data_IF_203765476134
#
_entry.id   IF_203765476134
#
_cell.length_a   1.000
_cell.length_b   1.000
_cell.length_c   1.000
_cell.angle_alpha   90.00
_cell.angle_beta   90.00
_cell.angle_gamma   90.00
#
_symmetry.space_group_name_H-M   'P 1'
#
loop_
_entity.id
_entity.type
_entity.pdbx_description
1 polymer ?
#
# COMPACT_ATOMS: atom_id res chain seq x y z
N UNK A 1 -12.05 40.48 35.64
CA UNK A 1 -11.21 41.07 36.54
C UNK A 1 -9.97 41.54 36.80
N UNK A 2 -9.98 42.58 37.97
CA UNK A 2 -8.58 43.69 37.61
C UNK A 2 -7.07 43.21 38.37
N UNK A 3 -5.99 42.92 37.87
CA UNK A 3 -5.48 42.53 38.14
C UNK A 3 -4.47 43.18 39.47
N UNK A 4 -4.71 42.98 40.60
CA UNK A 4 -4.01 43.72 41.41
C UNK A 4 -2.25 44.17 41.86
N UNK A 5 -1.72 43.59 40.95
CA UNK A 5 0.01 43.52 40.73
C UNK A 5 0.06 45.15 39.95
N UNK A 6 -0.65 45.19 38.85
CA UNK A 6 -0.35 45.83 37.16
C UNK A 6 -1.84 46.87 37.22
N UNK A 7 -2.95 46.62 38.00
CA UNK A 7 -3.85 47.22 37.71
C UNK A 7 -4.89 47.27 36.26
N UNK A 8 -4.62 45.93 35.62
CA UNK A 8 -4.97 46.25 33.92
C UNK A 8 -6.58 45.24 34.44
N UNK A 9 -7.63 45.68 33.24
CA UNK A 9 -8.16 44.31 33.24
C UNK A 9 -8.31 43.21 32.71
N UNK A 10 -8.55 41.55 33.07
CA UNK A 10 -8.48 40.48 32.16
C UNK A 10 -9.33 39.90 32.24
N UNK A 11 -10.09 38.84 31.85
CA UNK A 11 -10.91 37.70 31.48
C UNK A 11 -10.48 36.83 32.95
N UNK A 12 -12.03 36.03 33.48
CA UNK A 12 -11.95 35.90 35.01
C UNK A 12 -11.65 34.42 34.64
N UNK A 13 -12.07 33.51 33.66
CA UNK A 13 -11.21 32.52 33.57
C UNK A 13 -10.04 32.24 33.01
N UNK A 14 -9.50 33.23 33.43
CA UNK A 14 -7.21 32.89 32.68
C UNK A 14 -6.85 32.84 34.11
N UNK A 15 -5.92 31.88 34.20
CA UNK A 15 -5.55 31.34 35.37
C UNK A 15 -4.11 32.28 35.93
N UNK A 16 -3.51 33.54 34.65
CA UNK A 16 -2.49 34.40 35.18
C UNK A 16 -3.16 35.66 34.32
N UNK A 17 -2.28 36.72 34.96
CA UNK A 17 -2.43 38.27 34.64
C UNK A 17 -1.63 38.03 32.82
N UNK A 18 -1.95 38.35 31.75
CA UNK A 18 -1.84 38.06 30.32
C UNK A 18 -0.25 39.21 30.09
N UNK A 19 -0.06 40.08 31.38
CA UNK A 19 0.71 41.62 30.96
C UNK A 19 1.77 41.37 31.86
N UNK A 20 1.50 40.80 33.63
CA UNK A 20 2.82 40.80 34.75
C UNK A 20 3.00 39.32 34.86
N UNK A 21 2.06 38.26 34.40
CA UNK A 21 2.52 36.62 34.76
C UNK A 21 1.77 36.10 36.34
N UNK A 22 1.09 37.28 37.11
CA UNK A 22 0.40 37.58 38.31
C UNK A 22 -0.49 36.06 38.14
N UNK A 23 -0.64 35.28 39.38
CA UNK A 23 -1.45 34.24 39.04
C UNK A 23 -3.07 35.10 39.70
N UNK A 24 -3.91 34.05 39.11
CA UNK A 24 -5.31 34.65 39.60
C UNK A 24 -5.85 34.54 40.73
N UNK A 25 -5.96 34.68 41.76
CA UNK A 25 -6.27 34.54 42.87
C UNK A 25 -7.16 34.00 43.29
N UNK A 26 -8.56 34.06 42.60
CA UNK A 26 -9.82 33.27 42.32
C UNK A 26 -10.11 32.23 42.00
N UNK A 27 -8.75 31.97 41.33
CA UNK A 27 -8.77 30.23 40.74
C UNK A 27 -7.85 29.28 41.90
N UNK A 28 -7.14 29.74 42.80
CA UNK A 28 -6.45 29.32 43.69
C UNK A 28 -7.39 28.75 44.80
N UNK A 29 -8.25 28.58 44.77
CA UNK A 29 -9.66 28.39 45.98
C UNK A 29 -10.48 27.69 45.11
N UNK A 30 -10.37 26.81 44.24
CA UNK A 30 -11.03 25.82 43.84
C UNK A 30 -10.08 24.14 43.07
N UNK A 31 -9.91 23.93 44.87
CA UNK A 31 -9.35 22.24 44.63
C UNK A 31 -10.62 21.61 45.01
N UNK A 32 -11.02 20.78 44.08
CA UNK A 32 -12.06 19.86 44.01
C UNK A 32 -12.52 18.90 42.75
N UNK A 33 -11.93 18.32 42.60
CA UNK A 33 -12.17 16.61 41.79
C UNK A 33 -11.37 16.05 40.53
N UNK A 34 -10.66 14.87 41.37
CA UNK A 34 -9.59 13.99 40.61
C UNK A 34 -10.72 13.06 39.40
N UNK A 35 -10.24 14.19 38.14
CA UNK A 35 -11.02 13.49 37.52
C UNK A 35 -10.33 13.47 35.59
N UNK A 36 -8.92 13.81 35.71
CA UNK A 36 -8.21 13.81 34.39
C UNK A 36 -7.18 13.37 34.40
N UNK A 37 -6.44 12.78 35.28
CA UNK A 37 -5.42 11.70 35.45
C UNK A 37 -5.31 10.06 35.36
N UNK A 38 -6.61 9.47 35.75
CA UNK A 38 -6.92 8.81 35.04
C UNK A 38 -6.98 7.87 33.86
N UNK A 39 -7.65 8.58 33.02
CA UNK A 39 -8.22 8.49 31.37
C UNK A 39 -6.56 8.68 30.92
N UNK A 40 -5.73 9.79 30.77
CA UNK A 40 -4.35 9.66 30.31
C UNK A 40 -3.81 8.35 30.79
N UNK A 41 -3.72 8.18 32.21
CA UNK A 41 -2.98 6.73 32.66
C UNK A 41 -3.64 5.58 31.94
N UNK A 42 -4.70 5.24 31.74
CA UNK A 42 -5.60 4.41 31.44
C UNK A 42 -5.21 4.25 29.72
N UNK A 43 -4.97 5.79 29.30
CA UNK A 43 -5.18 5.93 27.61
C UNK A 43 -3.67 5.02 27.16
N UNK A 44 -2.33 5.83 28.20
CA UNK A 44 -1.29 5.17 27.72
C UNK A 44 -0.99 4.16 28.12
N UNK A 45 -1.63 3.33 29.11
CA UNK A 45 -1.40 1.74 29.91
C UNK A 45 -1.75 1.44 28.71
N UNK A 46 -3.09 1.38 27.87
CA UNK A 46 -3.79 0.60 26.86
C UNK A 46 -2.63 1.24 25.71
N UNK A 47 -1.67 1.92 25.57
CA UNK A 47 -0.96 2.27 24.28
C UNK A 47 0.11 1.48 24.66
N UNK A 48 0.83 1.25 25.98
CA UNK A 48 1.65 0.78 26.75
C UNK A 48 1.73 -1.13 26.32
N UNK A 49 0.08 -1.30 26.69
CA UNK A 49 -0.07 -2.59 26.99
C UNK A 49 0.12 -3.48 25.25
N UNK A 50 -0.72 -2.68 24.47
CA UNK A 50 -0.47 -2.77 22.37
C UNK A 50 0.39 -2.82 22.30
N UNK A 51 1.68 -1.40 22.78
CA UNK A 51 3.13 -1.47 22.23
C UNK A 51 3.53 -3.20 22.69
N UNK A 52 3.40 -3.58 23.55
CA UNK A 52 3.92 -5.01 24.38
C UNK A 52 3.27 -5.85 23.67
N UNK A 53 2.17 -5.96 22.70
CA UNK A 53 1.96 -6.58 21.84
C UNK A 53 1.70 -7.01 20.65
N UNK A 54 2.67 -5.40 20.09
CA UNK A 54 3.12 -4.93 19.29
C UNK A 54 4.71 -5.55 18.81
N UNK A 55 5.09 -6.38 20.13
CA UNK A 55 6.50 -6.94 20.24
C UNK A 55 6.36 -8.33 20.13
N UNK A 56 5.58 -8.99 18.61
CA UNK A 56 5.29 -9.98 18.59
C UNK A 56 6.56 -10.86 17.84
N UNK A 57 7.26 -11.23 18.09
CA UNK A 57 8.25 -12.35 17.42
C UNK A 57 7.59 -12.79 15.45
N UNK A 58 6.36 -13.64 16.12
CA UNK A 58 5.66 -13.62 14.72
C UNK A 58 5.45 -12.83 13.72
N UNK A 59 5.21 -11.47 14.74
CA UNK A 59 4.22 -9.94 13.58
C UNK A 59 5.70 -9.84 13.24
N UNK A 60 6.87 -9.28 13.33
CA UNK A 60 8.17 -9.52 13.26
C UNK A 60 8.36 -9.99 11.88
N UNK A 61 8.49 -11.55 12.15
CA UNK A 61 8.70 -12.31 11.09
C UNK A 61 7.65 -12.37 9.62
N UNK A 62 6.33 -12.16 9.98
CA UNK A 62 5.43 -11.90 9.40
C UNK A 62 5.58 -10.73 8.47
N UNK A 63 5.90 -9.48 8.68
CA UNK A 63 6.39 -8.26 7.86
C UNK A 63 7.67 -8.29 6.78
N UNK A 64 8.73 -9.07 7.52
CA UNK A 64 10.24 -9.37 6.90
C UNK A 64 9.68 -10.48 5.85
N UNK A 65 8.90 -11.67 6.04
CA UNK A 65 8.43 -12.30 4.58
C UNK A 65 7.75 -11.79 3.99
N UNK A 66 6.90 -10.40 4.53
CA UNK A 66 6.11 -9.99 3.26
C UNK A 66 6.98 -8.68 2.26
N UNK A 67 7.56 -8.62 2.86
CA UNK A 67 8.47 -7.55 2.01
C UNK A 67 9.22 -8.92 1.30
N UNK A 68 9.93 -10.08 1.56
CA UNK A 68 10.12 -10.67 0.44
C UNK A 68 9.04 -11.29 -0.21
N UNK A 69 8.03 -11.03 0.34
CA UNK A 69 7.04 -11.74 -1.30
C UNK A 69 6.39 -10.27 -2.15
N UNK A 70 6.84 -8.91 -1.56
CA UNK A 70 6.80 -7.78 -2.23
C UNK A 70 7.80 -7.44 -3.21
N UNK A 71 9.00 -7.98 -2.98
CA UNK A 71 10.23 -8.15 -3.68
C UNK A 71 9.99 -9.46 -5.04
N UNK A 72 9.75 -10.21 -4.62
CA UNK A 72 9.47 -11.96 -5.77
C UNK A 72 8.15 -10.75 -6.49
N UNK A 73 7.00 -10.14 -6.10
CA UNK A 73 6.45 -9.89 -6.92
C UNK A 73 6.91 -9.20 -7.69
N UNK A 74 7.41 -7.85 -7.42
CA UNK A 74 8.04 -6.99 -8.57
C UNK A 74 9.27 -7.70 -9.25
N UNK A 75 9.60 -8.50 -8.89
CA UNK A 75 10.35 -9.16 -9.87
C UNK A 75 9.91 -10.03 -11.03
N UNK A 76 8.09 -11.05 -10.53
CA UNK A 76 7.48 -11.92 -11.89
C UNK A 76 6.79 -10.53 -12.38
N UNK A 77 6.16 -9.62 -11.96
CA UNK A 77 5.57 -8.57 -12.72
C UNK A 77 6.83 -7.75 -13.61
N UNK A 78 8.19 -7.67 -13.94
CA UNK A 78 8.91 -7.51 -14.40
C UNK A 78 9.18 -8.13 -15.65
N UNK A 79 9.28 -9.26 -14.99
CA UNK A 79 9.02 -10.90 -16.30
C UNK A 79 8.37 -10.87 -16.79
N UNK A 80 7.39 -10.72 -16.51
CA UNK A 80 5.85 -10.58 -17.44
C UNK A 80 5.36 -9.42 -18.20
N UNK A 81 6.46 -8.27 -18.00
CA UNK A 81 6.74 -7.21 -18.82
C UNK A 81 7.30 -7.56 -20.02
N UNK A 82 8.73 -8.44 -19.86
CA UNK A 82 9.28 -8.90 -21.12
C UNK A 82 8.88 -10.02 -22.25
N UNK A 83 7.93 -10.78 -21.23
CA UNK A 83 6.90 -11.88 -21.72
C UNK A 83 5.45 -11.38 -23.04
N UNK A 84 5.55 -10.07 -22.00
CA UNK A 84 3.80 -9.80 -23.41
C UNK A 84 4.29 -8.44 -23.95
N UNK A 85 5.38 -8.16 -23.75
CA UNK A 85 6.69 -7.81 -25.31
C UNK A 85 6.89 -8.87 -26.75
N UNK A 86 7.61 -9.66 -25.90
CA UNK A 86 7.57 -10.60 -26.97
C UNK A 86 6.72 -10.99 -27.64
N UNK A 87 4.94 -11.55 -26.90
CA UNK A 87 4.23 -11.72 -27.15
C UNK A 87 3.12 -10.50 -28.26
N UNK A 88 3.20 -9.22 -27.61
CA UNK A 88 2.79 -8.45 -28.88
C UNK A 88 3.41 -8.86 -30.41
N UNK A 89 5.07 -9.52 -30.47
CA UNK A 89 5.97 -9.03 -31.83
C UNK A 89 4.87 -10.67 -32.33
N UNK A 90 4.73 -11.70 -31.84
CA UNK A 90 4.04 -12.60 -32.07
C UNK A 90 2.84 -12.42 -32.72
N UNK A 91 2.28 -11.59 -32.06
CA UNK A 91 0.76 -11.03 -31.92
C UNK A 91 0.64 -10.55 -33.04
N UNK A 92 1.48 -9.35 -33.76
CA UNK A 92 1.73 -8.31 -34.93
C UNK A 92 2.24 -9.24 -36.14
N UNK A 93 2.95 -10.21 -35.64
CA UNK A 93 3.00 -11.28 -36.95
C UNK A 93 1.84 -12.56 -37.27
N UNK A 94 1.15 -12.90 -36.23
CA UNK A 94 0.32 -14.14 -36.66
C UNK A 94 -1.25 -12.85 -37.14
N UNK A 95 -1.90 -11.94 -36.41
CA UNK A 95 -2.64 -10.99 -37.09
C UNK A 95 -2.97 -10.53 -38.61
N UNK A 96 -1.37 -10.36 -38.66
CA UNK A 96 -1.05 -10.32 -40.40
C UNK A 96 -1.90 -11.31 -40.66
N UNK A 97 -1.57 -12.42 -40.49
CA UNK A 97 -2.21 -13.81 -41.23
C UNK A 97 -3.44 -14.02 -41.29
N UNK A 98 -4.34 -13.25 -40.23
CA UNK A 98 -5.68 -13.26 -39.84
C UNK A 98 -6.73 -12.16 -40.87
N UNK A 99 -5.73 -11.24 -41.10
CA UNK A 99 -6.80 -10.02 -41.97
C UNK A 99 -6.37 -10.20 -43.34
N UNK A 100 -5.94 -11.21 -44.01
CA UNK A 100 -6.44 -11.96 -45.33
C UNK A 100 -7.07 -13.34 -45.54
N UNK A 101 -7.73 -13.46 -44.14
CA UNK A 101 -8.57 -14.60 -43.94
C UNK A 101 -10.23 -14.39 -44.23
N UNK A 102 -10.60 -14.79 -45.40
CA UNK A 102 -12.13 -14.76 -45.69
C UNK A 102 -13.05 -15.79 -45.77
N UNK A 103 -13.93 -15.72 -44.81
CA UNK A 103 -14.95 -16.82 -44.31
C UNK A 103 -15.59 -17.69 -45.77
N UNK A 104 -15.32 -19.13 -45.18
CA UNK A 104 -15.93 -19.41 -46.38
C UNK A 104 -14.47 -20.45 -47.46
N UNK A 105 -13.29 -20.15 -47.52
CA UNK A 105 -12.26 -20.35 -47.63
C UNK A 105 -11.56 -21.65 -47.04
N UNK A 106 -10.99 -22.73 -47.15
CA UNK A 106 -9.85 -23.70 -46.62
C UNK A 106 -8.95 -22.93 -46.30
N UNK A 107 -8.91 -23.43 -44.51
CA UNK A 107 -7.78 -22.60 -43.74
C UNK A 107 -6.06 -22.78 -44.56
N UNK A 108 -5.66 -21.65 -44.84
CA UNK A 108 -4.22 -22.06 -45.48
C UNK A 108 -3.49 -22.41 -44.43
N UNK A 109 -2.33 -23.18 -45.10
CA UNK A 109 -0.69 -23.11 -44.37
C UNK A 109 -0.48 -22.37 -43.43
N UNK A 110 -0.40 -20.99 -43.57
CA UNK A 110 0.24 -19.59 -43.16
C UNK A 110 -1.30 -19.71 -41.51
N UNK A 111 -2.26 -19.93 -41.84
CA UNK A 111 -3.31 -19.71 -40.92
C UNK A 111 -3.22 -21.06 -39.67
N UNK A 112 -3.08 -22.32 -40.18
CA UNK A 112 -2.66 -23.07 -39.44
C UNK A 112 -1.32 -23.25 -38.36
N UNK A 113 -0.18 -22.44 -39.59
CA UNK A 113 0.78 -22.25 -38.38
C UNK A 113 1.08 -21.20 -37.86
N UNK A 114 0.38 -19.83 -38.38
CA UNK A 114 -0.12 -19.08 -37.06
C UNK A 114 -0.79 -19.53 -35.62
N UNK A 115 -1.77 -20.44 -35.88
CA UNK A 115 -2.31 -20.73 -34.33
C UNK A 115 -1.56 -21.98 -33.70
N UNK A 116 -0.78 -22.44 -34.71
CA UNK A 116 -0.06 -23.74 -33.97
C UNK A 116 1.12 -22.84 -32.85
N UNK A 117 2.03 -21.55 -33.84
CA UNK A 117 2.24 -20.73 -33.23
C UNK A 117 1.78 -20.24 -31.77
N UNK A 118 0.71 -19.35 -31.98
CA UNK A 118 0.01 -18.71 -30.55
C UNK A 118 -0.15 -20.06 -29.40
N UNK A 119 -0.40 -21.15 -29.65
CA UNK A 119 -0.85 -22.49 -29.58
C UNK A 119 0.55 -22.34 -28.54
N UNK A 120 1.47 -23.18 -29.04
CA UNK A 120 2.74 -23.39 -28.18
C UNK A 120 3.38 -21.98 -27.29
N UNK A 121 3.36 -20.61 -27.83
CA UNK A 121 3.75 -19.64 -27.32
C UNK A 121 2.44 -19.68 -25.82
N UNK A 122 1.28 -19.60 -25.62
CA UNK A 122 0.16 -19.79 -24.68
C UNK A 122 0.59 -20.75 -24.09
N UNK A 123 0.85 -22.18 -24.31
CA UNK A 123 1.27 -22.80 -23.34
C UNK A 123 3.24 -22.21 -22.92
N UNK A 124 4.17 -21.88 -23.17
CA UNK A 124 5.08 -21.51 -22.91
C UNK A 124 5.25 -20.88 -21.76
N UNK A 125 3.98 -19.53 -22.11
CA UNK A 125 3.97 -18.78 -21.16
C UNK A 125 2.80 -18.92 -19.90
N UNK A 126 1.86 -19.83 -20.03
CA UNK A 126 0.79 -20.10 -19.04
C UNK A 126 1.64 -20.02 -17.72
N UNK A 127 2.78 -21.30 -17.35
CA UNK A 127 3.41 -21.20 -16.09
C UNK A 127 3.48 -19.88 -15.44
N UNK A 128 4.60 -19.13 -16.07
CA UNK A 128 5.30 -17.90 -15.58
C UNK A 128 3.72 -16.85 -15.37
N UNK A 129 2.80 -16.64 -15.94
CA UNK A 129 1.83 -16.24 -16.16
C UNK A 129 1.18 -16.85 -14.51
N UNK A 130 0.90 -17.89 -14.64
CA UNK A 130 0.41 -18.58 -13.24
C UNK A 130 1.20 -17.97 -11.57
N UNK A 131 2.91 -17.96 -12.23
CA UNK A 131 3.53 -17.51 -11.29
C UNK A 131 3.38 -16.30 -10.88
N UNK A 132 3.19 -15.16 -11.72
CA UNK A 132 3.11 -13.77 -11.70
C UNK A 132 1.77 -13.66 -10.73
N UNK A 133 1.08 -14.48 -11.05
CA UNK A 133 -1.04 -14.01 -10.59
C UNK A 133 -0.30 -14.05 -9.12
N UNK A 134 0.45 -16.10 -8.81
CA UNK A 134 0.08 -16.60 -7.31
C UNK A 134 1.39 -15.72 -6.90
N UNK A 135 2.37 -15.06 -6.74
CA UNK A 135 3.27 -14.00 -6.18
C UNK A 135 2.62 -12.80 -6.12
N UNK A 136 1.56 -11.70 -7.00
CA UNK A 136 1.06 -10.60 -6.29
C UNK A 136 0.11 -11.23 -5.45
N UNK A 137 -0.83 -12.50 -5.79
CA UNK A 137 -1.85 -12.33 -4.80
C UNK A 137 -1.59 -12.99 -3.14
N UNK A 138 -0.53 -13.65 -3.43
CA UNK A 138 0.56 -13.69 -1.94
C UNK A 138 0.47 -12.52 -1.09
N UNK A 139 1.47 -11.73 -1.98
CA UNK A 139 1.74 -10.15 -1.63
C UNK A 139 0.67 -9.62 -0.86
N UNK A 140 -0.28 -9.07 -2.06
CA UNK A 140 -1.15 -8.35 -1.87
C UNK A 140 -1.96 -8.97 -0.23
N UNK A 141 -2.07 -10.09 -0.50
CA UNK A 141 -3.12 -11.02 0.82
C UNK A 141 -2.43 -10.82 1.95
N UNK A 142 -1.09 -10.69 2.41
CA UNK A 142 -0.20 -10.35 3.48
C UNK A 142 0.13 -9.19 3.62
N UNK A 143 -0.02 -8.19 2.34
CA UNK A 143 0.46 -6.93 3.42
C UNK A 143 -1.21 -6.54 3.52
N UNK A 144 -2.32 -6.72 3.05
CA UNK A 144 -3.89 -6.21 3.96
C UNK A 144 -3.64 -6.66 5.38
N UNK A 145 -3.63 -8.30 5.47
CA UNK A 145 -3.74 -8.87 6.40
C UNK A 145 -2.95 -8.54 7.29
N UNK A 146 -1.33 -8.14 7.32
CA UNK A 146 -0.55 -7.92 8.49
C UNK A 146 -0.96 -6.10 8.54
N UNK A 147 -1.05 -5.61 7.93
CA UNK A 147 -1.85 -4.05 8.29
C UNK A 147 -3.10 -4.22 9.06
N UNK A 148 -3.98 -4.98 9.00
CA UNK A 148 -5.13 -4.75 9.56
C UNK A 148 -5.48 -5.22 10.94
N UNK A 149 -3.74 -5.73 11.29
CA UNK A 149 -2.96 -5.86 12.56
C UNK A 149 -3.26 -4.09 13.66
N UNK A 150 -3.34 -2.97 12.49
CA UNK A 150 -3.28 -1.76 13.08
C UNK A 150 -4.07 -0.90 13.32
N UNK A 151 -4.82 -0.89 12.22
CA UNK A 151 -6.14 -0.15 11.72
C UNK A 151 -6.76 -1.02 11.27
N UNK A 152 -8.21 -0.52 11.61
CA UNK A 152 -9.32 -0.62 10.55
C UNK A 152 -9.03 -1.41 9.04
N UNK A 153 -9.46 -1.71 8.55
CA UNK A 153 -8.74 -1.69 6.75
C UNK A 153 -10.49 -2.21 6.52
N UNK A 154 -10.42 -1.37 5.14
CA UNK A 154 -11.99 -1.27 4.14
C UNK A 154 -12.21 -2.88 3.23
N UNK A 155 -10.95 -3.25 3.12
CA UNK A 155 -11.09 -4.49 2.51
C UNK A 155 -10.22 -5.51 3.41
N UNK A 156 -11.03 -6.48 3.83
CA UNK A 156 -10.46 -7.41 3.84
C UNK A 156 -9.47 -8.40 3.23
N UNK A 157 -8.48 -9.47 3.74
CA UNK A 157 -7.49 -10.01 2.94
C UNK A 157 -7.71 -10.60 1.46
N UNK A 158 -8.69 -11.60 1.83
CA UNK A 158 -8.78 -12.18 0.64
C UNK A 158 -9.98 -10.98 -0.51
N UNK A 159 -10.44 -10.09 0.11
CA UNK A 159 -11.23 -9.23 -0.62
C UNK A 159 -10.59 -8.17 -1.52
N UNK A 160 -9.17 -8.03 -0.68
CA UNK A 160 -8.41 -7.23 -1.32
C UNK A 160 -7.71 -7.77 -3.40
N UNK A 161 -7.54 -9.34 -2.62
CA UNK A 161 -6.99 -10.27 -3.77
C UNK A 161 -7.99 -10.79 -4.78
N UNK A 162 -8.97 -10.45 -4.31
CA UNK A 162 -9.97 -10.73 -5.48
C UNK A 162 -10.05 -9.04 -6.67
N UNK A 163 -10.22 -8.63 -5.62
CA UNK A 163 -10.52 -6.96 -6.49
C UNK A 163 -9.09 -6.78 -6.89
N UNK A 164 -7.91 -6.75 -6.18
CA UNK A 164 -6.33 -6.58 -6.99
C UNK A 164 -6.17 -6.39 -8.68
N UNK A 165 -7.05 -7.33 -9.50
CA UNK A 165 -6.91 -7.59 -10.70
C UNK A 165 -8.05 -7.26 -11.72
N UNK A 166 -9.31 -7.01 -10.50
CA UNK A 166 -10.41 -6.41 -11.24
C UNK A 166 -9.96 -4.03 -11.73
N UNK A 167 -10.02 -4.00 -13.13
CA UNK A 167 -9.80 -2.81 -13.46
C UNK A 167 -10.55 -2.11 -12.50
N UNK A 168 -9.87 -0.73 -12.02
CA UNK A 168 -10.62 0.30 -11.38
C UNK A 168 -10.16 0.09 -10.32
N UNK A 169 -10.87 -1.24 -9.88
CA UNK A 169 -11.35 -1.81 -8.32
C UNK A 169 -9.80 -2.01 -7.51
N UNK A 170 -8.69 -2.16 -9.03
CA UNK A 170 -7.44 -2.27 -8.19
C UNK A 170 -6.67 -1.06 -7.81
N UNK A 171 -7.23 0.18 -7.72
CA UNK A 171 -6.72 1.99 -7.53
C UNK A 171 -7.35 1.69 -6.20
N UNK A 172 -8.29 0.87 -5.74
CA UNK A 172 -8.77 1.64 -4.30
C UNK A 172 -8.36 0.35 -3.36
N UNK A 173 -7.77 -0.65 -3.92
CA UNK A 173 -7.11 -1.68 -3.28
C UNK A 173 -5.44 -0.93 -2.54
N UNK A 174 -4.76 -0.05 -3.67
CA UNK A 174 -3.74 0.50 -3.14
C UNK A 174 -4.36 1.45 -3.22
N UNK A 175 -4.86 2.23 -2.95
CA UNK A 175 -5.40 3.17 -1.77
C UNK A 175 -5.25 3.22 -0.60
N UNK A 176 -6.20 1.78 -0.35
CA UNK A 176 -6.99 2.06 1.20
C UNK A 176 -5.60 1.11 1.46
N UNK A 177 -4.56 0.30 1.04
CA UNK A 177 -3.43 -0.36 1.57
C UNK A 177 -2.47 1.40 2.25
N UNK A 178 -2.25 2.04 0.83
CA UNK A 178 -0.80 3.07 1.62
C UNK A 178 -2.11 4.16 2.75
N UNK A 179 -3.11 4.28 2.34
CA UNK A 179 -3.80 5.01 3.37
C UNK A 179 -3.64 4.49 4.49
N UNK A 180 -3.51 3.30 5.23
CA UNK A 180 -3.90 2.46 6.15
C UNK A 180 -2.29 2.61 6.88
N UNK A 181 -1.19 2.32 6.28
CA UNK A 181 -0.05 2.31 6.54
C UNK A 181 0.45 3.47 6.98
N UNK A 182 -0.14 4.88 5.95
CA UNK A 182 0.73 5.99 6.30
C UNK A 182 -0.25 6.31 7.60
N UNK A 183 -1.49 5.95 7.78
CA UNK A 183 -1.90 6.21 9.71
C UNK A 183 -0.85 5.55 10.58
N UNK A 184 -0.79 4.37 9.96
CA UNK A 184 0.34 3.34 10.73
C UNK A 184 1.33 4.27 10.79
N UNK A 185 1.79 4.35 10.20
CA UNK A 185 3.29 5.54 10.13
C UNK A 185 3.37 6.62 11.24
N UNK A 186 2.50 7.16 10.98
CA UNK A 186 1.92 8.57 11.30
C UNK A 186 1.53 8.29 13.23
N UNK A 187 0.81 7.30 13.66
CA UNK A 187 0.92 6.66 14.86
C UNK A 187 2.10 6.26 15.76
N UNK A 188 3.05 5.74 14.76
CA UNK A 188 4.44 5.56 15.46
C UNK A 188 5.43 6.44 15.44
N UNK A 189 4.77 7.92 15.06
CA UNK A 189 5.78 9.15 14.97
C UNK A 189 6.51 8.79 13.78
N UNK A 190 6.59 7.85 12.85
CA UNK A 190 7.93 8.09 11.82
C UNK A 190 7.03 9.04 10.73
N UNK A 191 8.34 9.55 10.11
CA UNK A 191 7.63 10.28 8.91
C UNK A 191 7.45 9.46 7.42
N UNK A 192 6.71 9.46 6.96
CA UNK A 192 5.71 8.90 6.39
C UNK A 192 6.24 9.09 4.99
N UNK A 193 7.21 8.09 4.16
CA UNK A 193 7.24 8.17 2.87
C UNK A 193 6.29 7.99 1.84
N UNK A 194 5.37 9.11 2.15
CA UNK A 194 3.94 9.11 1.13
C UNK A 194 3.99 9.48 -0.26
N UNK A 195 4.00 8.64 -0.61
CA UNK A 195 3.83 8.60 -2.55
C UNK A 195 2.88 9.38 -2.47
N UNK A 196 2.96 10.09 -4.02
CA UNK A 196 2.66 11.71 -4.28
C UNK A 196 1.34 10.97 -4.66
N UNK A 197 -0.11 11.76 -4.29
CA UNK A 197 -1.06 11.31 -4.69
C UNK A 197 -1.79 11.22 -6.48
N UNK A 198 -0.24 11.95 -7.21
CA UNK A 198 -0.15 11.73 -8.19
C UNK A 198 0.03 10.66 -8.67
N UNK A 199 0.78 9.80 -8.21
CA UNK A 199 0.64 8.20 -8.44
C UNK A 199 -0.33 7.62 -8.84
N UNK A 200 -0.62 7.27 -7.41
CA UNK A 200 -1.94 6.71 -7.70
C UNK A 200 -3.18 7.27 -8.23
N UNK A 201 -3.27 8.71 -8.85
CA UNK A 201 -4.26 9.29 -9.99
C UNK A 201 -3.45 8.90 -11.09
N UNK A 202 -2.60 8.97 -11.36
CA UNK A 202 -1.91 8.31 -12.79
C UNK A 202 -2.45 6.75 -13.09
N UNK A 203 -2.36 6.04 -11.99
CA UNK A 203 -2.62 4.35 -11.74
C UNK A 203 -4.04 4.20 -12.07
N UNK A 204 -5.16 5.12 -11.58
CA UNK A 204 -6.36 5.38 -11.72
C UNK A 204 -6.86 5.43 -13.16
N UNK A 205 -6.45 6.40 -13.97
CA UNK A 205 -6.69 6.97 -15.59
C UNK A 205 -5.91 6.19 -16.24
N UNK A 206 -4.63 5.31 -15.81
CA UNK A 206 -4.28 4.26 -17.22
C UNK A 206 -5.23 3.13 -16.70
N UNK A 207 -5.54 2.77 -15.77
CA UNK A 207 -6.67 1.70 -15.32
C UNK A 207 -7.98 1.58 -16.08
N UNK A 208 -8.10 3.06 -16.55
CA UNK A 208 -9.49 3.38 -17.54
C UNK A 208 -8.98 3.16 -18.72
N UNK A 209 -7.62 3.89 -19.04
CA UNK A 209 -7.50 3.62 -20.29
C UNK A 209 -7.04 2.47 -20.58
N UNK A 210 -6.49 1.29 -20.13
CA UNK A 210 -6.44 0.39 -20.74
C UNK A 210 -7.65 -0.80 -21.48
N UNK A 211 -8.39 -0.52 -20.50
CA UNK A 211 -9.70 -1.58 -20.80
C UNK A 211 -10.38 -0.76 -22.06
N UNK A 212 -10.52 0.62 -22.17
CA UNK A 212 -10.79 0.70 -23.24
C UNK A 212 -10.37 0.88 -24.37
N UNK A 213 -8.74 0.76 -24.74
CA UNK A 213 -7.54 0.70 -25.74
C UNK A 213 -7.74 -1.22 -26.27
N UNK A 214 -8.17 -2.13 -25.06
CA UNK A 214 -8.06 -3.35 -25.47
C UNK A 214 -9.45 -3.58 -25.75
N UNK A 215 -10.36 -3.08 -25.86
CA UNK A 215 -11.77 -3.40 -26.34
C UNK A 215 -11.76 -3.00 -27.83
N UNK A 216 -11.16 -1.60 -28.10
CA UNK A 216 -10.84 -1.01 -29.41
C UNK A 216 -10.25 -1.65 -30.55
N UNK A 217 -9.14 -2.45 -29.46
CA UNK A 217 -8.20 -3.14 -30.24
C UNK A 217 -8.80 -4.41 -30.54
N UNK A 218 -9.59 -5.68 -30.16
CA UNK A 218 -10.32 -6.29 -30.34
C UNK A 218 -11.76 -6.09 -31.50
N UNK A 219 -12.35 -5.27 -31.34
CA UNK A 219 -13.06 -4.37 -32.55
C UNK A 219 -12.51 -4.28 -34.11
N UNK A 220 -11.62 -3.88 -34.03
CA UNK A 220 -10.59 -3.06 -35.06
C UNK A 220 -9.49 -3.84 -35.35
N UNK A 221 -8.92 -4.76 -34.93
CA UNK A 221 -7.72 -5.56 -35.29
C UNK A 221 -6.45 -4.72 -36.21
N UNK A 222 -6.05 -3.51 -35.37
CA UNK A 222 -5.73 -2.43 -35.68
C UNK A 222 -4.38 -2.41 -35.11
N UNK A 223 -3.13 -2.51 -36.31
CA UNK A 223 -1.79 -2.40 -35.11
C UNK A 223 -1.70 -1.29 -34.53
N UNK A 224 -1.83 0.14 -35.20
CA UNK A 224 -1.30 1.20 -34.46
C UNK A 224 -2.26 1.36 -33.34
N UNK A 225 -3.58 0.52 -32.75
CA UNK A 225 -4.40 1.03 -31.70
C UNK A 225 -3.84 -0.54 -30.31
N UNK A 226 -3.71 -1.60 -31.28
CA UNK A 226 -2.34 -2.62 -30.45
C UNK A 226 -1.16 -1.92 -30.04
N UNK A 227 -0.99 -1.66 -30.38
CA UNK A 227 0.72 -1.06 -30.29
C UNK A 227 0.41 0.27 -28.87
N UNK A 228 -0.70 1.50 -29.07
CA UNK A 228 -1.10 2.19 -27.91
C UNK A 228 -1.14 1.50 -27.25
N UNK A 229 -2.49 0.04 -26.97
CA UNK A 229 -2.89 -0.72 -25.81
C UNK A 229 -1.50 -1.55 -24.81
N UNK A 230 -0.23 -1.78 -25.60
CA UNK A 230 0.43 -2.26 -25.38
C UNK A 230 1.03 -1.35 -24.37
N UNK A 231 1.72 -0.52 -24.67
CA UNK A 231 2.14 1.17 -24.40
C UNK A 231 1.36 1.13 -23.13
N UNK A 232 0.08 1.46 -23.51
CA UNK A 232 -0.54 1.60 -21.74
C UNK A 232 -0.38 0.84 -20.66
N UNK A 233 -0.46 -0.83 -21.11
CA UNK A 233 -0.13 -1.98 -20.30
C UNK A 233 0.81 -1.61 -19.37
N UNK A 234 1.90 -1.05 -20.31
CA UNK A 234 3.58 -1.35 -20.06
C UNK A 234 3.41 -0.29 -18.56
N UNK A 235 3.01 0.87 -19.28
CA UNK A 235 2.57 2.03 -18.36
C UNK A 235 2.03 1.83 -17.23
N UNK A 236 1.03 1.30 -16.99
CA UNK A 236 0.30 0.63 -16.07
C UNK A 236 0.38 -0.23 -15.06
N UNK A 237 1.32 -1.13 -15.41
CA UNK A 237 2.29 -2.12 -14.89
C UNK A 237 3.70 -1.59 -14.04
N UNK A 238 3.86 -0.33 -14.69
CA UNK A 238 5.32 0.52 -14.43
C UNK A 238 4.75 0.80 -12.72
N UNK A 239 3.57 1.59 -13.39
CA UNK A 239 3.00 2.07 -11.91
C UNK A 239 2.79 1.10 -10.88
N UNK A 240 2.13 0.42 -10.89
CA UNK A 240 1.66 -0.85 -10.57
C UNK A 240 2.85 -1.26 -9.69
N UNK A 241 4.36 -1.30 -10.13
CA UNK A 241 5.53 -1.86 -9.64
C UNK A 241 5.77 -0.69 -8.48
N UNK A 242 5.81 0.85 -8.77
CA UNK A 242 5.93 1.77 -8.20
C UNK A 242 4.96 1.62 -6.81
N UNK A 243 3.58 1.43 -6.98
CA UNK A 243 2.84 1.18 -5.69
C UNK A 243 3.28 -0.10 -4.84
N UNK A 244 3.87 -0.98 -5.56
CA UNK A 244 4.01 -2.11 -4.72
C UNK A 244 5.42 -1.67 -3.98
N UNK A 245 6.21 -0.85 -4.74
CA UNK A 245 7.80 -0.80 -3.89
C UNK A 245 7.72 0.15 -2.68
N UNK A 246 6.68 1.24 -2.64
CA UNK A 246 6.57 2.18 -1.99
C UNK A 246 5.35 1.45 -0.59
N UNK A 247 4.37 0.34 -0.89
CA UNK A 247 3.72 -0.13 0.07
C UNK A 247 4.68 -1.21 0.92
N UNK A 248 5.61 -1.62 0.16
CA UNK A 248 6.72 -2.71 1.21
C UNK A 248 8.18 -1.41 1.61
N UNK A 249 8.23 -0.54 1.39
CA UNK A 249 9.14 0.61 1.93
C UNK A 249 8.53 0.39 2.92
N UNK A 250 7.08 1.02 3.11
CA UNK A 250 6.41 1.24 4.19
C UNK A 250 5.96 0.32 5.20
N UNK A 251 6.10 -0.76 5.20
CA UNK A 251 6.13 -1.87 5.57
C UNK A 251 7.15 -2.40 6.39
N UNK A 252 8.23 -1.56 5.55
CA UNK A 252 9.92 -2.30 6.38
C UNK A 252 10.09 -0.74 6.95
N UNK A 253 9.13 -0.05 7.38
CA UNK A 253 9.35 1.12 8.33
C UNK A 253 8.47 1.15 9.56
N UNK A 254 7.67 0.00 8.91
CA UNK A 254 6.91 -0.49 10.20
C UNK A 254 7.63 -1.47 11.30
N UNK A 255 8.04 -2.16 10.55
CA UNK A 255 9.09 -3.51 11.00
C UNK A 255 10.49 -2.73 11.59
N UNK A 256 11.21 -2.12 11.28
CA UNK A 256 12.18 -1.44 11.65
C UNK A 256 11.83 -0.79 12.68
N UNK A 257 10.85 0.09 13.25
CA UNK A 257 10.44 0.73 14.48
C UNK A 257 10.24 -0.28 15.40
N UNK A 258 9.44 -1.45 14.90
CA UNK A 258 9.24 -1.96 16.42
C UNK A 258 10.53 -2.91 16.64
N UNK A 259 11.07 -3.48 15.61
CA UNK A 259 12.61 -3.73 16.40
C UNK A 259 13.21 -2.68 17.05
N UNK A 260 13.53 -1.64 16.55
CA UNK A 260 14.29 -0.24 17.92
C UNK A 260 13.23 -0.69 18.98
N UNK A 261 12.17 -0.16 18.94
CA UNK A 261 11.25 -0.18 20.27
C UNK A 261 11.44 -1.29 20.95
N UNK A 262 11.73 -2.47 20.61
CA UNK A 262 12.27 -3.95 21.42
C UNK A 262 13.32 -3.84 21.85
N UNK A 263 14.07 -3.56 20.86
CA UNK A 263 15.83 -3.51 21.79
C UNK A 263 15.70 -2.22 22.39
N UNK A 264 14.86 -1.52 22.61
CA UNK A 264 15.24 -0.01 23.98
C UNK A 264 14.71 -1.19 25.08
N UNK A 265 13.44 -1.23 25.03
CA UNK A 265 12.83 -2.29 26.24
C UNK A 265 13.75 -3.01 26.60
N UNK A 266 14.41 -3.41 26.09
CA UNK A 266 15.07 -4.95 26.20
C UNK A 266 16.56 -4.33 27.42
N UNK A 267 17.27 -3.01 26.82
CA UNK A 267 17.97 -2.70 27.29
C UNK A 267 17.96 -1.67 28.79
N UNK A 268 16.19 -1.30 28.57
CA UNK A 268 15.82 -0.53 30.17
C UNK A 268 15.45 -1.97 30.96
N UNK A 269 15.08 -3.10 30.30
CA UNK A 269 15.10 -4.24 31.23
C UNK A 269 16.17 -4.51 32.04
N UNK A 270 17.29 -4.82 31.25
CA UNK A 270 18.80 -4.77 31.70
C UNK A 270 19.27 -4.11 32.79
N UNK A 271 19.22 -2.50 32.17
CA UNK A 271 19.63 -1.27 33.82
C UNK A 271 19.18 -1.34 35.08
N UNK A 272 17.79 -1.41 34.65
CA UNK A 272 16.72 -1.97 35.74
C UNK A 272 17.36 -3.15 36.90
N UNK A 273 17.87 -3.92 36.11
CA UNK A 273 18.10 -5.08 36.87
C UNK A 273 19.66 -4.81 37.62
N UNK A 274 20.52 -4.23 36.91
CA UNK A 274 21.49 -3.67 37.44
C UNK A 274 21.33 -2.72 38.59
N UNK A 275 20.46 -1.80 38.40
CA UNK A 275 20.14 -0.63 39.71
C UNK A 275 19.76 -1.39 40.90
N UNK A 276 18.93 -2.78 40.53
CA UNK A 276 18.37 -3.25 41.80
C UNK A 276 18.84 -4.03 42.55
N UNK A 277 20.57 -4.55 41.91
CA UNK A 277 21.93 -5.38 42.34
C UNK A 277 22.64 -4.14 43.46
#
# INVERSE_FOLDING_TARGET
>A
MICKKCGREYEDDMPKCLWCDAPNESLSSQDGDDASTADSEAQEEAYSESLKKLVDPELERAFDDNVRRGKSAISWTKFQIVLNILFFFVGVKTFGAFQNYQVGTTVSEEVKSALGTIFLLLLFTAIPFCVFIGKNWLWVYHAHKEQSKFTETFFAPWGAVICYYIPVVNYFVFKALLENQGNTLKLLGIKVKTESNKLLTWFFIFNIATPIFNYLTCKSLNTPILFISTILWIILTVLGIKLIKAATANEQAVHDQLENNRINKKVEEIIAQREAV
#
